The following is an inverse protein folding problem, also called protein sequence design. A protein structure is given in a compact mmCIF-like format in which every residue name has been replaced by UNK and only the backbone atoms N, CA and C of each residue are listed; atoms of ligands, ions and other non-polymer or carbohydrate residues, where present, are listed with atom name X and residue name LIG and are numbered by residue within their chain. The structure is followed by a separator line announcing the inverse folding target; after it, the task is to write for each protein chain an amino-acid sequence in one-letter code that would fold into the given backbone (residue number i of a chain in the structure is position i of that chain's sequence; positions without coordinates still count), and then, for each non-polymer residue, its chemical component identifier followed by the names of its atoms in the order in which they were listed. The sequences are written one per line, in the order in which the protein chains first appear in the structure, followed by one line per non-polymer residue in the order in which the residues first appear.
data_IF_259623326572
#
_entry.id   IF_259623326572
#
_cell.length_a   1.000
_cell.length_b   1.000
_cell.length_c   1.000
_cell.angle_alpha   90.00
_cell.angle_beta   90.00
_cell.angle_gamma   90.00
#
_symmetry.space_group_name_H-M   'P 1'
#
loop_
_entity.id
_entity.type
_entity.pdbx_description
1 polymer ?
#
# COMPACT_ATOMS: atom_id res chain seq x y z
N UNK A 1 2.35 41.23 -12.01
CA UNK A 1 1.21 41.17 -12.28
C UNK A 1 -0.07 42.05 -11.98
N UNK A 2 -0.18 42.11 -10.81
CA UNK A 2 -0.66 43.45 -10.24
C UNK A 2 -0.56 44.69 -10.97
N UNK A 3 0.59 45.04 -10.72
CA UNK A 3 1.25 46.28 -10.96
C UNK A 3 0.99 46.57 -12.25
N UNK A 4 1.54 45.59 -13.41
CA UNK A 4 1.25 45.46 -14.92
C UNK A 4 0.25 45.44 -15.01
N UNK A 5 -1.39 45.14 -14.72
CA UNK A 5 -2.36 45.06 -15.56
C UNK A 5 -3.26 45.75 -14.59
N UNK A 6 -3.14 46.36 -13.67
CA UNK A 6 -4.06 47.30 -12.86
C UNK A 6 -5.40 46.54 -11.84
N UNK A 7 -5.93 47.66 -11.72
CA UNK A 7 -7.53 46.98 -11.43
C UNK A 7 -8.62 46.05 -12.56
N UNK A 8 -8.78 44.62 -12.01
CA UNK A 8 -9.57 43.91 -12.83
C UNK A 8 -10.28 42.93 -11.56
N UNK A 9 -11.30 42.57 -12.61
CA UNK A 9 -12.59 41.38 -11.26
C UNK A 9 -11.73 39.92 -11.35
N UNK A 10 -12.20 39.60 -10.48
CA UNK A 10 -11.76 38.01 -10.26
C UNK A 10 -11.32 36.85 -11.18
N UNK A 11 -12.85 37.02 -11.97
CA UNK A 11 -12.71 35.59 -12.95
C UNK A 11 -11.36 36.33 -14.27
N UNK A 12 -11.11 37.34 -14.41
CA UNK A 12 -10.04 37.99 -15.70
C UNK A 12 -8.97 37.42 -14.57
N UNK A 13 -8.47 37.45 -13.30
CA UNK A 13 -7.50 37.60 -12.50
C UNK A 13 -7.40 35.80 -12.25
N UNK A 14 -8.35 35.26 -12.53
CA UNK A 14 -7.91 34.07 -12.11
C UNK A 14 -7.83 33.00 -13.80
N UNK A 15 -8.39 33.59 -14.59
CA UNK A 15 -7.73 33.44 -16.35
C UNK A 15 -6.41 33.21 -16.50
N UNK A 16 -6.06 35.18 -16.02
CA UNK A 16 -4.72 35.79 -16.47
C UNK A 16 -3.78 34.94 -16.06
N UNK A 17 -3.51 34.26 -14.17
CA UNK A 17 -3.16 33.10 -13.78
C UNK A 17 -2.90 31.73 -14.65
N UNK A 18 -4.35 31.51 -14.79
CA UNK A 18 -4.15 29.90 -15.23
C UNK A 18 -3.30 30.07 -17.07
N UNK A 19 -3.48 31.04 -17.45
CA UNK A 19 -2.69 31.17 -18.46
C UNK A 19 -1.52 31.43 -18.34
N UNK A 20 -0.80 31.98 -17.66
CA UNK A 20 0.60 32.42 -17.16
C UNK A 20 1.27 31.40 -16.80
N UNK A 21 0.55 30.39 -15.22
CA UNK A 21 0.89 29.18 -14.99
C UNK A 21 0.73 28.02 -15.01
N UNK A 22 -0.49 27.64 -15.86
CA UNK A 22 -1.20 26.36 -15.83
C UNK A 22 -1.02 25.90 -17.39
N UNK A 23 0.19 26.11 -17.74
CA UNK A 23 0.63 25.75 -19.32
C UNK A 23 0.99 24.12 -18.99
N UNK A 24 1.27 23.85 -20.30
CA UNK A 24 1.24 22.49 -20.80
C UNK A 24 2.68 21.45 -20.01
N UNK A 25 3.51 22.43 -19.47
CA UNK A 25 4.56 22.06 -19.03
C UNK A 25 4.40 21.68 -17.44
N UNK A 26 3.59 23.13 -17.15
CA UNK A 26 3.00 22.56 -15.50
C UNK A 26 2.05 21.76 -15.41
N UNK A 27 1.06 21.00 -16.62
CA UNK A 27 0.52 20.17 -16.45
C UNK A 27 1.13 18.71 -16.40
N UNK A 28 1.78 18.73 -17.27
CA UNK A 28 3.08 17.95 -17.50
C UNK A 28 3.53 17.25 -16.24
N UNK A 29 4.02 18.33 -15.92
CA UNK A 29 4.85 18.39 -14.08
C UNK A 29 3.41 17.95 -13.32
N UNK A 30 2.71 17.83 -12.87
CA UNK A 30 1.72 17.82 -11.75
C UNK A 30 1.49 16.52 -12.00
N UNK A 31 0.82 16.05 -13.37
CA UNK A 31 0.72 14.50 -13.72
C UNK A 31 1.73 13.65 -13.62
N UNK A 32 2.79 13.51 -14.06
CA UNK A 32 4.83 13.25 -13.66
C UNK A 32 4.43 12.95 -12.19
N UNK A 33 4.14 14.37 -11.44
CA UNK A 33 4.25 14.19 -9.75
C UNK A 33 3.23 13.24 -9.15
N UNK A 34 1.76 13.47 -10.17
CA UNK A 34 0.76 11.95 -9.27
C UNK A 34 1.62 11.12 -9.29
N UNK A 35 1.55 10.76 -10.48
CA UNK A 35 1.81 8.72 -11.77
C UNK A 35 3.32 8.51 -11.01
N UNK A 36 4.36 9.43 -10.44
CA UNK A 36 5.73 8.59 -9.51
C UNK A 36 4.82 8.60 -7.73
N UNK A 37 3.72 9.60 -7.56
CA UNK A 37 3.58 9.35 -6.21
C UNK A 37 2.50 7.93 -5.53
N UNK A 38 3.83 7.11 -5.60
CA UNK A 38 3.19 5.77 -4.62
C UNK A 38 2.92 5.68 -3.63
N UNK A 39 2.14 5.40 -2.77
CA UNK A 39 1.76 5.53 -1.29
C UNK A 39 2.68 4.72 -0.61
N UNK A 40 3.61 5.21 0.46
CA UNK A 40 4.17 3.82 1.66
C UNK A 40 4.08 4.63 3.21
N UNK A 41 3.51 3.79 3.95
CA UNK A 41 2.88 3.61 5.01
C UNK A 41 3.82 4.10 5.78
N UNK A 42 5.43 3.60 5.79
CA UNK A 42 6.62 4.44 7.03
C UNK A 42 6.88 5.68 6.51
N UNK A 43 6.98 6.14 5.54
CA UNK A 43 6.95 7.51 4.93
C UNK A 43 5.65 8.75 4.73
N UNK A 44 5.04 8.32 4.82
CA UNK A 44 3.43 8.96 4.69
C UNK A 44 2.45 8.56 5.70
N UNK A 45 1.82 10.20 6.01
CA UNK A 45 0.85 9.89 6.89
C UNK A 45 -0.85 9.76 6.11
N UNK A 46 -1.52 9.04 5.95
CA UNK A 46 -2.70 9.20 5.04
C UNK A 46 -2.99 10.09 5.01
N UNK A 47 -3.84 10.86 5.54
CA UNK A 47 -4.74 12.03 5.45
C UNK A 47 -3.85 13.22 4.89
N UNK A 48 -2.38 13.63 5.20
CA UNK A 48 -1.72 14.11 4.64
C UNK A 48 -0.99 14.04 3.13
N UNK A 49 -1.04 12.64 2.77
CA UNK A 49 -0.63 12.09 1.53
C UNK A 49 -1.81 12.24 0.72
N UNK A 50 -2.95 11.89 0.87
CA UNK A 50 -4.31 11.85 0.09
C UNK A 50 -4.60 13.54 -0.12
N UNK A 51 -4.85 14.11 0.64
CA UNK A 51 -5.31 15.56 0.51
C UNK A 51 -4.50 16.17 -0.46
N UNK A 52 -3.51 16.14 -0.48
CA UNK A 52 -2.40 16.80 -1.39
C UNK A 52 -2.36 16.07 -2.95
N UNK A 53 -2.94 14.83 -2.51
CA UNK A 53 -2.77 14.13 -4.14
C UNK A 53 -4.49 14.44 -4.58
N UNK A 54 -5.49 15.29 -3.90
CA UNK A 54 -7.09 15.07 -4.14
C UNK A 54 -6.14 16.79 -4.45
N UNK A 55 -6.24 17.36 -4.26
CA UNK A 55 -5.39 19.02 -4.85
C UNK A 55 -4.78 18.85 -6.03
N UNK A 56 -3.84 18.20 -5.89
CA UNK A 56 -3.77 18.10 -7.22
C UNK A 56 -4.36 17.73 -8.15
N UNK A 57 -5.14 16.40 -8.12
CA UNK A 57 -5.73 15.80 -9.42
C UNK A 57 -7.18 16.83 -9.48
N UNK A 58 -7.72 18.02 -8.55
CA UNK A 58 -9.05 18.61 -8.61
C UNK A 58 -8.18 20.28 -9.65
N UNK A 59 -6.92 20.09 -9.47
CA UNK A 59 -6.52 21.22 -10.26
C UNK A 59 -6.37 21.01 -11.30
N UNK A 60 -6.06 19.87 -11.94
CA UNK A 60 -5.55 19.04 -12.96
C UNK A 60 -7.20 18.66 -13.52
N UNK A 61 -7.74 18.01 -13.45
CA UNK A 61 -9.19 17.84 -13.23
C UNK A 61 -10.24 18.13 -12.98
N UNK A 62 -10.74 19.59 -13.15
CA UNK A 62 -11.82 20.14 -12.31
C UNK A 62 -13.33 19.80 -12.06
N UNK A 63 -13.66 19.24 -13.18
CA UNK A 63 -14.66 18.15 -13.80
C UNK A 63 -15.31 16.99 -12.99
N UNK A 64 -13.61 15.97 -12.85
CA UNK A 64 -13.54 15.07 -11.95
C UNK A 64 -14.41 15.05 -10.55
N UNK A 65 -15.79 14.07 -10.69
CA UNK A 65 -16.12 13.89 -9.51
C UNK A 65 -15.40 13.71 -8.16
N UNK A 66 -15.89 13.61 -7.00
CA UNK A 66 -14.97 13.90 -5.41
C UNK A 66 -14.65 11.71 -5.94
N UNK A 67 -15.65 10.93 -5.86
CA UNK A 67 -15.65 9.62 -6.24
C UNK A 67 -14.64 8.95 -6.84
N UNK A 68 -14.39 9.47 -8.20
CA UNK A 68 -13.31 9.07 -9.27
C UNK A 68 -12.22 9.75 -8.78
N UNK A 69 -11.55 10.90 -8.03
CA UNK A 69 -10.44 11.23 -7.87
C UNK A 69 -10.11 10.26 -6.78
N UNK A 70 -11.00 10.14 -5.53
CA UNK A 70 -10.74 9.14 -4.73
C UNK A 70 -9.92 7.83 -5.02
N UNK A 71 -10.82 7.37 -6.01
CA UNK A 71 -10.66 5.70 -6.98
C UNK A 71 -9.14 6.09 -7.13
N UNK A 72 -8.77 7.43 -8.37
CA UNK A 72 -7.07 7.52 -8.63
C UNK A 72 -6.40 7.76 -7.83
N UNK A 73 -7.06 7.61 -6.60
CA UNK A 73 -5.90 8.16 -5.47
C UNK A 73 -5.51 6.86 -4.98
N UNK A 74 -6.81 6.15 -4.61
CA UNK A 74 -6.33 4.48 -4.25
C UNK A 74 -5.89 3.90 -4.92
N UNK A 75 -5.45 3.65 -5.97
CA UNK A 75 -4.58 3.19 -7.31
C UNK A 75 -3.43 3.29 -7.27
N UNK A 76 -3.00 4.18 -6.23
CA UNK A 76 -1.70 5.05 -6.64
C UNK A 76 -1.22 4.30 -4.30
N UNK A 77 -1.76 3.58 -4.11
CA UNK A 77 -2.06 2.48 -2.90
C UNK A 77 -1.22 1.16 -3.41
N UNK A 78 -2.10 0.89 -4.28
CA UNK A 78 -1.40 -0.77 -4.75
C UNK A 78 -1.67 -1.75 -3.48
N UNK A 79 -1.83 -3.35 -3.88
CA UNK A 79 -2.18 -4.38 -3.46
C UNK A 79 -2.88 -4.60 -2.33
N UNK A 80 -2.48 -5.17 -1.30
CA UNK A 80 -3.29 -5.26 -0.25
C UNK A 80 -3.92 -4.20 0.82
N UNK A 81 -3.82 -2.74 0.24
CA UNK A 81 -4.18 -1.79 1.02
C UNK A 81 -4.89 -1.41 -0.08
N UNK A 82 -5.32 -1.07 -1.12
CA UNK A 82 -6.15 -1.10 -2.13
C UNK A 82 -7.29 -1.91 -1.77
N UNK A 83 -7.04 -3.30 -2.32
CA UNK A 83 -7.80 -4.43 -1.92
C UNK A 83 -8.75 -4.20 -1.00
N UNK A 84 -8.18 -4.20 0.34
CA UNK A 84 -8.80 -4.18 1.73
C UNK A 84 -9.39 -2.37 2.19
N UNK A 85 -9.25 -1.65 1.37
CA UNK A 85 -10.31 -0.70 1.15
C UNK A 85 -11.08 -0.50 0.17
N UNK A 86 -10.80 -1.27 -0.85
CA UNK A 86 -12.24 -1.07 -1.61
C UNK A 86 -13.17 -2.07 -1.11
N UNK A 87 -12.57 -3.47 -0.59
CA UNK A 87 -13.58 -4.45 0.34
C UNK A 87 -14.36 -3.56 1.50
N UNK A 88 -14.03 -2.70 1.99
CA UNK A 88 -14.73 -1.97 2.91
C UNK A 88 -15.55 -0.48 2.24
N UNK A 89 -14.98 -0.22 1.34
CA UNK A 89 -15.63 1.20 0.87
C UNK A 89 -16.86 0.48 0.08
N UNK A 90 -17.85 0.09 0.22
CA UNK A 90 -19.31 0.15 -0.14
C UNK A 90 -19.90 1.48 -0.56
N UNK A 91 -19.82 1.97 -1.97
CA UNK A 91 -20.14 3.39 -2.27
C UNK A 91 -21.58 3.66 -2.08
N UNK A 92 -21.95 4.99 -1.46
CA UNK A 92 -20.96 6.18 -1.61
C UNK A 92 -20.21 6.17 -0.09
N UNK A 93 -18.80 6.32 -0.58
CA UNK A 93 -17.94 6.56 0.27
C UNK A 93 -17.08 8.29 0.15
N UNK A 94 -17.54 8.60 1.44
CA UNK A 94 -16.34 10.35 1.26
C UNK A 94 -14.93 10.08 1.17
N UNK A 95 -14.49 11.28 0.86
CA UNK A 95 -13.14 11.26 0.73
C UNK A 95 -12.38 10.90 2.19
N UNK A 96 -13.11 11.37 3.42
CA UNK A 96 -13.12 11.69 4.94
C UNK A 96 -12.85 9.63 5.30
N UNK A 97 -14.06 8.89 4.72
CA UNK A 97 -14.05 7.30 5.21
C UNK A 97 -12.90 6.83 4.15
N UNK A 98 -12.47 6.98 2.97
CA UNK A 98 -10.87 6.29 2.69
C UNK A 98 -9.75 7.06 3.17
N UNK A 99 -9.79 7.80 3.77
CA UNK A 99 -8.71 7.85 5.00
C UNK A 99 -9.09 7.77 6.44
N UNK A 100 -10.01 7.46 6.69
CA UNK A 100 -10.23 6.57 8.04
C UNK A 100 -10.11 5.23 7.89
N UNK A 101 -10.25 4.17 6.54
CA UNK A 101 -10.07 3.15 6.14
C UNK A 101 -8.46 3.06 5.77
N UNK A 102 -7.96 4.40 5.26
CA UNK A 102 -6.50 4.17 5.30
C UNK A 102 -5.60 3.71 6.56
N UNK A 103 -6.05 4.96 7.32
CA UNK A 103 -5.45 4.97 8.30
C UNK A 103 -5.87 3.43 9.33
N UNK A 104 -6.94 3.11 9.59
CA UNK A 104 -7.52 1.39 9.99
C UNK A 104 -6.39 0.67 9.63
N UNK A 105 -5.86 0.32 8.44
CA UNK A 105 -5.36 -0.76 8.06
C UNK A 105 -4.04 -0.34 8.55
N UNK A 106 -3.29 0.84 8.15
CA UNK A 106 -2.28 1.04 8.78
C UNK A 106 -1.96 0.81 10.17
N UNK A 107 -2.69 1.07 10.83
CA UNK A 107 -2.61 0.89 12.07
C UNK A 107 -2.83 -0.72 12.47
N UNK A 108 -3.80 -1.61 11.64
CA UNK A 108 -3.72 -2.79 12.11
C UNK A 108 -2.92 -3.58 11.80
N UNK A 109 -2.08 -2.91 11.11
CA UNK A 109 -1.25 -3.73 9.99
C UNK A 109 0.21 -3.76 10.97
N UNK A 110 0.45 -2.10 11.30
CA UNK A 110 1.07 -2.34 12.49
C UNK A 110 1.58 -2.60 13.53
N UNK A 111 -0.13 -3.41 14.14
CA UNK A 111 -0.04 -3.97 15.75
C UNK A 111 0.54 -5.31 15.35
N UNK A 112 1.54 -5.49 16.04
CA UNK A 112 2.12 -6.90 15.96
C UNK A 112 3.41 -6.85 15.53
N UNK A 113 3.62 -5.14 14.79
CA UNK A 113 5.42 -5.42 14.04
C UNK A 113 6.76 -4.88 15.24
N UNK A 114 6.48 -4.86 16.27
CA UNK A 114 7.19 -4.56 17.60
C UNK A 114 7.49 -5.97 18.21
N UNK A 115 7.66 -7.10 17.02
CA UNK A 115 8.85 -8.07 17.21
C UNK A 115 9.88 -7.54 16.99
N UNK A 116 11.22 -7.37 17.45
CA UNK A 116 12.47 -7.28 18.04
C UNK A 116 12.95 -8.60 16.10
N UNK A 117 13.31 -7.72 15.31
CA UNK A 117 13.74 -8.80 13.91
C UNK A 117 14.73 -8.19 12.68
N UNK A 118 15.62 -7.37 13.40
CA UNK A 118 17.38 -7.34 12.47
C UNK A 118 16.75 -6.61 11.30
N UNK A 119 17.73 -5.38 11.29
CA UNK A 119 18.12 -4.39 10.53
C UNK A 119 18.04 -5.29 8.70
N UNK A 120 17.39 -5.05 8.05
CA UNK A 120 18.39 -5.36 6.34
C UNK A 120 18.89 -4.60 6.07
N UNK A 121 20.51 -4.66 6.47
CA UNK A 121 21.66 -3.94 5.83
C UNK A 121 21.96 -4.81 4.35
N UNK A 122 21.43 -3.45 2.52
CA UNK A 122 22.07 -4.44 1.95
C UNK A 122 23.31 -4.58 2.01
N UNK A 123 23.99 -6.01 1.72
CA UNK A 123 25.11 -6.74 1.30
C UNK A 123 25.07 -7.46 0.43
N UNK A 124 25.20 -7.27 -1.11
CA UNK A 124 25.63 -7.71 -2.20
C UNK A 124 27.01 -8.82 -1.62
N UNK A 125 26.80 -9.99 -1.43
CA UNK A 125 27.76 -11.06 -1.59
C UNK A 125 27.33 -12.42 -1.86
N UNK A 126 28.34 -12.77 -2.71
CA UNK A 126 28.40 -14.30 -3.69
C UNK A 126 28.12 -15.69 -3.05
N UNK A 127 27.32 -16.74 -3.10
CA UNK A 127 27.10 -17.81 -2.77
C UNK A 127 28.13 -18.89 -2.53
N UNK A 128 28.44 -18.89 -0.99
CA UNK A 128 29.33 -19.68 -0.31
C UNK A 128 28.30 -20.80 0.45
N UNK A 129 29.33 -21.99 0.44
CA UNK A 129 27.68 -22.96 0.97
C UNK A 129 27.80 -22.94 2.47
N UNK A 130 26.34 -22.93 3.30
CA UNK A 130 26.78 -22.80 5.26
C UNK A 130 25.67 -24.10 5.36
N UNK A 131 26.66 -25.32 6.17
CA UNK A 131 25.98 -25.97 6.88
C UNK A 131 24.56 -25.83 7.35
N UNK A 132 23.48 -26.63 7.18
CA UNK A 132 22.00 -26.36 7.78
C UNK A 132 21.91 -26.81 9.29
N UNK A 133 22.62 -26.12 10.28
CA UNK A 133 21.84 -26.32 11.64
C UNK A 133 20.25 -26.04 11.76
N UNK A 134 19.43 -27.05 11.18
CA UNK A 134 18.32 -27.40 11.30
C UNK A 134 17.99 -28.29 12.52
N UNK A 135 17.33 -27.69 13.71
CA UNK A 135 17.26 -28.82 14.91
C UNK A 135 16.21 -29.54 14.28
N UNK A 136 16.96 -31.16 14.81
CA UNK A 136 16.61 -32.10 14.33
C UNK A 136 14.86 -32.29 13.85
N UNK A 137 14.15 -32.83 13.16
CA UNK A 137 12.81 -33.13 13.51
C UNK A 137 12.79 -34.04 14.47
N UNK A 138 11.91 -34.34 15.17
CA UNK A 138 11.91 -36.23 16.31
C UNK A 138 11.13 -36.67 14.84
N UNK A 139 12.05 -38.07 14.76
CA UNK A 139 11.47 -39.22 13.70
C UNK A 139 9.75 -39.63 14.05
N UNK A 140 9.02 -39.15 13.61
CA UNK A 140 7.61 -39.93 13.20
C UNK A 140 7.59 -41.60 13.16
N UNK A 141 7.54 -42.43 13.75
CA UNK A 141 7.68 -43.66 14.11
C UNK A 141 5.96 -43.97 14.26
N UNK A 142 5.66 -45.15 13.70
CA UNK A 142 3.98 -45.63 13.59
C UNK A 142 3.98 -45.99 15.41
N UNK A 143 3.16 -45.60 15.73
CA UNK A 143 2.19 -45.65 16.77
C UNK A 143 1.83 -47.43 17.16
N UNK A 144 1.50 -48.04 15.62
CA UNK A 144 0.97 -49.45 15.46
C UNK A 144 2.38 -51.02 15.71
N UNK A 145 3.01 -50.60 15.14
CA UNK A 145 4.44 -51.29 14.99
C UNK A 145 5.87 -50.79 15.11
N UNK A 146 6.18 -49.69 15.60
CA UNK A 146 6.87 -48.66 15.94
C UNK A 146 7.90 -48.89 14.92
N UNK A 147 7.94 -49.00 13.58
CA UNK A 147 8.53 -48.88 12.63
C UNK A 147 8.29 -47.33 12.30
N UNK A 148 9.77 -46.84 11.24
CA UNK A 148 10.06 -45.59 10.86
C UNK A 148 9.73 -45.13 9.69
N UNK A 149 9.10 -46.29 8.31
CA UNK A 149 8.85 -46.11 7.31
C UNK A 149 7.83 -45.84 6.83
N UNK A 150 6.69 -45.64 8.10
CA UNK A 150 5.38 -45.30 7.64
C UNK A 150 4.58 -44.95 8.87
N UNK A 151 3.45 -44.03 8.78
CA UNK A 151 2.57 -43.69 9.87
C UNK A 151 1.26 -44.87 10.30
N UNK A 152 1.16 -44.80 11.53
CA UNK A 152 0.12 -45.62 11.47
C UNK A 152 -1.13 -45.88 10.82
N UNK A 153 -1.49 -44.84 9.85
CA UNK A 153 -2.95 -44.66 8.80
C UNK A 153 -2.52 -45.67 8.13
N UNK A 154 -1.23 -45.82 7.32
CA UNK A 154 -0.79 -46.41 6.69
C UNK A 154 -0.19 -48.04 7.07
N UNK A 155 -0.31 -48.38 8.10
CA UNK A 155 0.31 -49.73 8.51
C UNK A 155 -0.63 -50.89 8.43
N UNK A 156 -0.31 -52.05 7.82
CA UNK A 156 -0.91 -53.10 7.22
C UNK A 156 -0.25 -53.73 8.54
N UNK A 157 0.37 -53.71 9.27
CA UNK A 157 0.48 -54.83 10.69
C UNK A 157 -0.81 -54.86 11.77
N UNK A 158 -1.51 -55.86 12.17
CA UNK A 158 -2.62 -56.26 13.21
C UNK A 158 -1.67 -54.92 14.86
N UNK A 159 -2.87 -54.38 15.04
CA UNK A 159 -2.28 -54.30 16.53
C UNK A 159 -1.56 -54.65 17.64
N UNK A 160 -0.71 -54.61 18.48
CA UNK A 160 -0.36 -55.64 19.69
C UNK A 160 -1.53 -54.74 20.78
N UNK A 161 -2.15 -55.75 20.97
CA UNK A 161 -3.03 -55.33 22.29
C UNK A 161 -2.14 -56.64 23.57
N UNK A 162 -1.90 -55.54 24.12
CA UNK A 162 -1.27 -55.97 25.80
C UNK A 162 -2.30 -56.22 26.41
#
# INVERSE_FOLDING_TARGET
MRQDHGKHDWPWWKSAIITKWANNFWRFKMENTFESSIFNSEKNKPLTWFLKRKDRLSALHPDMSDSMINMKILRKCGGELEHDIICRCVEPFSTEDYINAMEDFITRTRIGKNWTGIPMESKMVSKASREDKRPERPVLKCHKCESTSHLANTCTKKTKIH
#
